data_IF_647961509587
#
_entry.id   IF_647961509587
#
_cell.length_a   1.000
_cell.length_b   1.000
_cell.length_c   1.000
_cell.angle_alpha   90.00
_cell.angle_beta   90.00
_cell.angle_gamma   90.00
#
_symmetry.space_group_name_H-M   'P 1'
#
loop_
_entity.id
_entity.type
_entity.pdbx_description
1 polymer ?
#
# COMPACT_ATOMS: atom_id res chain seq x y z
N UNK A 1 -16.75 -20.43 -7.29
CA UNK A 1 -16.92 -21.74 -6.68
C UNK A 1 -16.55 -23.01 -7.27
N UNK A 2 -17.26 -23.44 -8.16
CA UNK A 2 -17.44 -24.56 -8.98
C UNK A 2 -15.92 -24.80 -9.73
N UNK A 3 -15.47 -23.63 -10.28
CA UNK A 3 -14.17 -23.92 -11.01
C UNK A 3 -13.18 -23.65 -9.95
N UNK A 4 -13.13 -23.31 -9.07
CA UNK A 4 -12.22 -23.21 -7.77
C UNK A 4 -12.12 -24.64 -6.94
N UNK A 5 -13.48 -25.69 -6.85
CA UNK A 5 -13.15 -26.60 -6.14
C UNK A 5 -12.77 -27.72 -7.30
N UNK A 6 -13.08 -28.05 -8.24
CA UNK A 6 -12.60 -28.57 -9.48
C UNK A 6 -10.70 -28.35 -9.90
N UNK A 7 -10.48 -27.19 -9.54
CA UNK A 7 -9.05 -26.69 -10.11
C UNK A 7 -7.97 -26.76 -8.45
N UNK A 8 -8.96 -26.86 -7.75
CA UNK A 8 -8.67 -28.07 -6.20
C UNK A 8 -8.36 -29.29 -6.14
N UNK A 9 -9.24 -29.83 -6.48
CA UNK A 9 -9.09 -31.45 -6.54
C UNK A 9 -8.50 -32.24 -7.70
N UNK A 10 -8.11 -30.76 -8.77
CA UNK A 10 -7.29 -31.60 -9.78
C UNK A 10 -5.78 -31.21 -9.55
N UNK A 11 -5.49 -30.01 -8.61
CA UNK A 11 -3.76 -30.39 -8.46
C UNK A 11 -3.60 -32.17 -7.98
N UNK A 12 -4.41 -32.52 -7.61
CA UNK A 12 -3.63 -33.90 -6.29
C UNK A 12 -3.77 -34.97 -7.63
N UNK A 13 -4.44 -34.99 -8.63
CA UNK A 13 -4.98 -36.22 -9.43
C UNK A 13 -3.87 -36.16 -11.01
N UNK A 14 -2.73 -35.56 -11.54
CA UNK A 14 -2.07 -35.62 -12.35
C UNK A 14 -0.93 -34.20 -13.31
N UNK A 15 0.35 -34.77 -12.48
CA UNK A 15 1.49 -34.29 -12.97
C UNK A 15 1.29 -34.77 -14.15
N UNK A 16 1.20 -35.51 -14.66
CA UNK A 16 1.27 -35.92 -16.40
C UNK A 16 1.10 -35.22 -17.63
N UNK A 17 -0.11 -34.86 -16.93
CA UNK A 17 -0.95 -33.98 -18.55
C UNK A 17 -1.24 -32.59 -17.74
N UNK A 18 -0.12 -31.78 -17.08
CA UNK A 18 -0.93 -30.65 -16.65
C UNK A 18 -0.68 -29.07 -18.10
N UNK A 19 -0.08 -29.54 -18.97
CA UNK A 19 -0.38 -28.60 -20.15
C UNK A 19 -1.36 -28.97 -20.69
N UNK A 20 -1.91 -30.24 -21.18
CA UNK A 20 -2.92 -30.79 -22.17
C UNK A 20 -4.28 -30.32 -21.30
N UNK A 21 -4.58 -30.88 -20.17
CA UNK A 21 -5.68 -30.53 -19.17
C UNK A 21 -5.85 -28.69 -19.32
N UNK A 22 -5.00 -28.51 -19.15
CA UNK A 22 -4.87 -26.49 -18.98
C UNK A 22 -5.29 -25.77 -20.40
N UNK A 23 -5.08 -26.40 -21.25
CA UNK A 23 -5.73 -25.81 -22.56
C UNK A 23 -6.97 -26.29 -23.06
N UNK A 24 -7.35 -27.68 -23.23
CA UNK A 24 -9.17 -27.62 -23.03
C UNK A 24 -9.77 -26.94 -21.82
N UNK A 25 -9.38 -27.20 -20.71
CA UNK A 25 -10.08 -26.48 -19.78
C UNK A 25 -9.97 -24.65 -19.41
N UNK A 26 -9.07 -24.23 -20.20
CA UNK A 26 -8.81 -22.68 -20.71
C UNK A 26 -9.99 -21.79 -20.79
N UNK A 27 -10.02 -21.87 -21.48
CA UNK A 27 -11.53 -21.19 -22.15
C UNK A 27 -12.72 -20.92 -21.45
N UNK A 28 -13.42 -20.04 -21.14
CA UNK A 28 -14.49 -19.60 -20.79
C UNK A 28 -15.92 -19.36 -22.22
N UNK A 29 -16.34 -20.58 -22.38
CA UNK A 29 -17.29 -20.50 -23.59
C UNK A 29 -18.49 -19.01 -23.19
N UNK A 30 -18.40 -19.10 -21.95
CA UNK A 30 -19.96 -18.09 -21.74
C UNK A 30 -19.53 -16.38 -22.12
N UNK A 31 -18.43 -15.82 -22.29
CA UNK A 31 -17.47 -14.91 -22.96
C UNK A 31 -18.14 -14.34 -24.01
N UNK A 32 -18.99 -13.42 -24.23
CA UNK A 32 -19.73 -13.09 -25.68
C UNK A 32 -19.10 -11.97 -26.15
N UNK A 33 -18.52 -11.19 -25.35
CA UNK A 33 -17.74 -9.49 -25.92
C UNK A 33 -16.41 -9.61 -26.35
N UNK A 34 -16.24 -9.10 -27.40
CA UNK A 34 -15.06 -9.08 -28.34
C UNK A 34 -13.58 -8.38 -27.13
N UNK A 35 -14.10 -7.43 -26.71
CA UNK A 35 -12.89 -6.95 -25.19
C UNK A 35 -12.54 -8.38 -24.84
N UNK A 36 -13.66 -8.78 -23.91
CA UNK A 36 -13.33 -9.73 -23.09
C UNK A 36 -12.50 -11.32 -23.60
N UNK A 37 -12.97 -11.16 -24.95
CA UNK A 37 -12.55 -12.22 -25.69
C UNK A 37 -10.70 -12.44 -25.96
N UNK A 38 -10.34 -11.14 -26.38
CA UNK A 38 -9.30 -10.40 -26.48
C UNK A 38 -8.33 -10.84 -24.91
N UNK A 39 -8.70 -10.34 -24.00
CA UNK A 39 -8.65 -10.35 -22.43
C UNK A 39 -8.56 -11.64 -22.39
N UNK A 40 -9.60 -12.66 -22.55
CA UNK A 40 -9.13 -14.11 -22.10
C UNK A 40 -7.85 -14.98 -22.72
N UNK A 41 -7.97 -14.16 -24.15
CA UNK A 41 -6.89 -15.10 -24.81
C UNK A 41 -5.40 -14.52 -24.18
N UNK A 42 -5.05 -13.45 -23.94
CA UNK A 42 -4.08 -12.77 -23.51
C UNK A 42 -3.53 -13.38 -22.07
N UNK A 43 -5.06 -13.44 -21.46
CA UNK A 43 -4.72 -14.48 -19.93
C UNK A 43 -4.19 -15.74 -20.01
N UNK A 44 -4.64 -16.53 -20.90
CA UNK A 44 -4.51 -18.18 -21.38
C UNK A 44 -3.03 -17.68 -22.00
N UNK A 45 -2.50 -17.45 -22.93
CA UNK A 45 -1.44 -17.00 -23.47
C UNK A 45 -0.49 -17.26 -22.10
N UNK A 46 -0.33 -16.32 -21.17
CA UNK A 46 0.48 -15.52 -20.08
C UNK A 46 0.36 -16.82 -19.36
N UNK A 47 -1.09 -17.27 -18.68
CA UNK A 47 -0.53 -18.45 -17.59
C UNK A 47 0.30 -20.04 -18.92
N UNK A 48 -0.28 -20.32 -19.86
CA UNK A 48 0.88 -20.77 -20.60
C UNK A 48 2.36 -20.74 -20.59
N UNK A 49 2.40 -19.75 -20.66
CA UNK A 49 4.19 -18.53 -21.10
C UNK A 49 4.72 -18.87 -19.84
N UNK A 50 3.59 -18.95 -18.55
CA UNK A 50 4.40 -18.75 -16.93
C UNK A 50 4.62 -20.28 -16.67
N UNK A 51 3.63 -21.65 -17.35
CA UNK A 51 3.84 -23.05 -16.99
C UNK A 51 5.30 -24.01 -17.95
N UNK A 52 5.59 -23.05 -18.71
CA UNK A 52 6.60 -23.58 -19.73
C UNK A 52 8.01 -22.61 -18.77
N UNK A 53 7.80 -21.89 -18.39
CA UNK A 53 9.00 -20.82 -17.15
C UNK A 53 8.87 -22.15 -16.13
N UNK A 54 8.07 -22.44 -15.85
CA UNK A 54 8.14 -23.32 -14.74
C UNK A 54 8.59 -24.83 -14.51
N UNK A 55 8.40 -25.03 -16.06
CA UNK A 55 9.18 -26.58 -16.44
C UNK A 55 10.91 -26.40 -17.03
N UNK A 56 11.12 -25.25 -17.75
CA UNK A 56 12.49 -24.47 -17.76
C UNK A 56 12.91 -24.53 -16.55
N UNK A 57 12.63 -24.09 -16.05
CA UNK A 57 13.30 -23.60 -14.31
C UNK A 57 13.55 -25.24 -13.27
N UNK A 58 12.60 -25.84 -13.79
CA UNK A 58 12.59 -27.07 -13.50
C UNK A 58 13.45 -27.98 -14.00
N UNK A 59 13.73 -27.92 -15.12
CA UNK A 59 14.58 -28.53 -16.20
C UNK A 59 16.39 -28.46 -15.34
N UNK A 60 16.96 -29.59 -14.95
CA UNK A 60 18.41 -29.88 -14.35
C UNK A 60 18.92 -28.42 -14.87
N UNK A 61 19.28 -27.58 -13.89
CA UNK A 61 19.93 -26.65 -14.01
C UNK A 61 21.88 -26.86 -13.87
N UNK A 62 22.98 -26.56 -14.50
CA UNK A 62 23.95 -26.99 -14.22
C UNK A 62 24.37 -26.40 -12.96
N UNK A 63 25.46 -26.78 -12.21
CA UNK A 63 25.85 -26.76 -10.99
C UNK A 63 26.52 -24.98 -10.83
N UNK A 64 27.06 -24.74 -11.95
CA UNK A 64 27.78 -23.39 -12.18
C UNK A 64 26.75 -22.21 -12.59
N UNK A 65 25.67 -22.75 -12.95
CA UNK A 65 24.59 -21.86 -12.98
C UNK A 65 23.82 -21.55 -12.05
N UNK A 66 23.55 -22.78 -11.15
CA UNK A 66 23.00 -22.69 -10.02
C UNK A 66 23.76 -21.68 -9.19
N UNK A 67 24.95 -22.33 -8.89
CA UNK A 67 26.31 -21.00 -7.87
C UNK A 67 25.65 -19.64 -8.24
N UNK A 68 25.91 -19.40 -9.78
CA UNK A 68 25.86 -17.72 -10.35
C UNK A 68 24.61 -17.11 -10.00
N UNK A 69 23.49 -18.39 -9.91
CA UNK A 69 22.44 -17.29 -9.41
C UNK A 69 22.25 -16.93 -8.18
N UNK A 70 22.54 -18.08 -7.03
CA UNK A 70 23.03 -17.80 -5.74
C UNK A 70 23.83 -16.42 -5.37
N UNK A 71 24.93 -16.54 -6.23
CA UNK A 71 25.74 -15.35 -5.64
C UNK A 71 25.13 -14.06 -6.28
N UNK A 72 24.97 -14.19 -7.20
CA UNK A 72 23.70 -12.85 -7.50
C UNK A 72 22.74 -12.77 -6.92
N UNK A 73 21.77 -13.17 -6.59
CA UNK A 73 21.04 -13.59 -5.16
C UNK A 73 22.00 -12.39 -4.08
N UNK A 74 22.88 -12.75 -3.38
CA UNK A 74 23.23 -12.41 -2.58
C UNK A 74 23.95 -11.10 -2.79
N UNK A 75 24.28 -10.75 -3.37
CA UNK A 75 25.07 -9.61 -3.91
C UNK A 75 23.69 -8.48 -4.10
N UNK A 76 22.47 -8.95 -4.90
CA UNK A 76 21.47 -8.32 -4.80
C UNK A 76 20.93 -7.74 -3.73
N UNK A 77 20.55 -8.75 -2.81
CA UNK A 77 20.22 -8.69 -1.35
C UNK A 77 21.45 -7.83 -0.51
N UNK A 78 22.48 -7.63 -0.86
CA UNK A 78 23.29 -7.18 0.04
C UNK A 78 22.91 -5.07 -0.15
N UNK A 79 22.87 -5.21 -2.16
CA UNK A 79 22.75 -4.23 -2.19
C UNK A 79 21.19 -3.44 -2.07
N UNK A 80 20.19 -4.48 -1.70
CA UNK A 80 18.80 -3.86 -1.59
C UNK A 80 18.97 -3.59 0.29
N UNK A 81 19.72 -4.23 1.13
CA UNK A 81 20.38 -3.79 2.60
C UNK A 81 20.89 -2.30 2.58
N UNK A 82 21.50 -2.07 1.59
CA UNK A 82 22.50 -1.41 1.53
C UNK A 82 21.66 0.13 1.39
N UNK A 83 20.73 0.06 -0.29
CA UNK A 83 19.69 1.00 -0.41
C UNK A 83 18.93 1.67 0.51
N UNK A 84 18.31 0.22 1.02
CA UNK A 84 17.40 0.89 2.45
C UNK A 84 17.88 1.46 3.77
N UNK A 85 19.06 0.80 3.89
CA UNK A 85 19.66 1.64 4.87
C UNK A 85 20.08 2.89 5.33
N UNK A 86 20.90 3.06 3.86
CA UNK A 86 21.24 4.43 3.00
C UNK A 86 20.85 5.46 2.76
N UNK A 87 19.19 5.06 2.75
CA UNK A 87 18.01 5.93 2.22
C UNK A 87 17.70 6.02 3.63
N UNK A 88 17.42 5.54 5.27
CA UNK A 88 17.22 6.18 6.03
C UNK A 88 18.07 6.77 7.11
N UNK A 89 19.64 6.46 6.59
CA UNK A 89 20.92 7.04 7.20
C UNK A 89 21.18 8.59 6.14
N UNK A 90 20.33 8.91 5.29
CA UNK A 90 19.87 10.34 4.30
C UNK A 90 18.93 10.82 5.20
N UNK A 91 18.00 10.46 5.49
CA UNK A 91 16.78 11.43 5.82
C UNK A 91 17.39 11.39 7.34
N UNK A 92 17.55 10.88 8.41
CA UNK A 92 18.37 11.10 9.49
C UNK A 92 19.09 12.45 9.47
N UNK A 93 20.39 12.08 8.41
CA UNK A 93 21.31 13.13 8.59
C UNK A 93 20.86 14.90 7.51
N UNK A 94 19.77 14.32 7.14
CA UNK A 94 19.73 15.49 6.63
C UNK A 94 18.27 16.62 7.55
N UNK A 95 17.41 15.51 8.54
CA UNK A 95 17.13 15.96 9.37
C UNK A 95 17.33 16.72 10.79
N UNK A 96 18.79 16.20 10.79
CA UNK A 96 19.86 16.54 11.96
C UNK A 96 20.43 17.49 11.51
N UNK A 97 21.04 17.89 10.19
CA UNK A 97 22.10 18.87 9.43
C UNK A 97 21.07 19.73 8.98
N UNK A 98 20.84 21.21 9.27
CA UNK A 98 20.77 21.89 8.14
C UNK A 98 21.66 22.05 7.25
N UNK A 99 21.95 21.64 5.89
CA UNK A 99 22.60 21.90 4.68
C UNK A 99 22.45 23.50 4.57
N UNK A 100 23.12 24.37 4.88
CA UNK A 100 22.93 25.75 3.88
C UNK A 100 24.51 25.93 2.98
N UNK A 101 23.71 25.62 2.18
CA UNK A 101 25.00 25.75 1.07
C UNK A 101 24.73 27.58 0.93
N UNK A 102 26.52 27.24 1.11
CA UNK A 102 27.23 28.92 1.21
C UNK A 102 27.22 29.40 -0.55
N UNK A 103 26.85 29.10 -1.72
CA UNK A 103 27.09 29.90 -2.84
C UNK A 103 25.64 29.73 -3.29
N UNK A 104 24.52 29.38 -3.31
CA UNK A 104 23.02 29.18 -3.73
C UNK A 104 22.18 30.95 -3.55
N UNK A 105 22.02 31.39 -4.86
CA UNK A 105 21.11 32.72 -4.46
C UNK A 105 19.63 32.46 -3.55
N UNK A 106 19.75 33.44 -2.74
CA UNK A 106 19.06 33.32 -1.55
C UNK A 106 17.60 33.23 -1.32
N UNK A 107 17.20 33.32 -2.86
CA UNK A 107 15.59 32.56 -2.82
C UNK A 107 15.64 31.02 -3.12
N UNK A 108 16.80 30.35 -3.36
CA UNK A 108 17.09 29.24 -3.25
C UNK A 108 17.41 28.76 -2.25
N UNK A 109 18.34 29.46 -1.34
CA UNK A 109 18.79 28.83 -0.27
C UNK A 109 17.74 29.17 0.93
N UNK A 110 16.61 29.82 1.08
CA UNK A 110 15.76 30.08 1.96
C UNK A 110 14.50 29.01 1.19
N UNK A 111 14.27 28.42 0.21
CA UNK A 111 13.87 27.06 0.09
C UNK A 111 14.60 25.40 0.62
N UNK A 112 15.83 25.91 0.04
CA UNK A 112 16.48 24.66 0.48
C UNK A 112 16.64 24.47 2.11
N UNK A 113 17.01 25.86 2.48
CA UNK A 113 16.69 25.42 4.25
C UNK A 113 15.19 25.00 4.77
N UNK A 114 13.95 25.29 4.06
CA UNK A 114 12.55 24.97 4.83
C UNK A 114 12.53 23.59 4.05
N UNK A 115 13.00 23.54 2.94
CA UNK A 115 12.36 22.08 2.61
C UNK A 115 12.79 21.09 2.59
N UNK A 116 14.13 20.95 3.22
CA UNK A 116 15.35 20.32 3.31
C UNK A 116 15.08 18.60 3.45
N UNK A 117 13.92 18.14 4.32
CA UNK A 117 14.03 16.80 4.91
C UNK A 117 12.69 16.01 3.52
N UNK A 118 11.51 17.25 3.67
CA UNK A 118 10.52 17.12 2.30
C UNK A 118 10.96 16.69 1.18
N UNK A 119 11.91 17.40 0.67
CA UNK A 119 12.43 17.63 -0.36
C UNK A 119 13.54 15.73 -0.61
N UNK A 120 14.24 15.44 0.55
CA UNK A 120 14.81 14.26 0.57
C UNK A 120 14.00 13.21 1.08
N UNK A 121 12.88 13.11 1.85
CA UNK A 121 11.78 12.03 1.47
C UNK A 121 11.06 11.78 0.06
N UNK A 122 10.69 12.98 -0.69
CA UNK A 122 9.96 12.65 -1.37
C UNK A 122 10.98 12.41 -2.70
N UNK A 123 12.09 12.63 -3.12
CA UNK A 123 12.68 12.36 -3.88
C UNK A 123 13.44 10.82 -3.95
N UNK A 124 13.87 10.42 -2.79
CA UNK A 124 14.12 8.91 -2.57
C UNK A 124 13.52 7.88 -2.88
N UNK A 125 11.76 8.52 -2.66
CA UNK A 125 10.73 7.91 -3.24
C UNK A 125 10.39 8.05 -4.76
N UNK A 126 11.30 8.46 -5.30
CA UNK A 126 11.10 8.73 -6.55
C UNK A 126 12.33 7.38 -7.17
N UNK A 127 13.81 7.53 -6.62
CA UNK A 127 14.73 6.78 -6.79
C UNK A 127 14.80 5.53 -6.36
N UNK A 128 14.29 5.20 -5.55
CA UNK A 128 14.41 4.06 -4.66
C UNK A 128 13.56 2.71 -5.33
N UNK A 129 12.46 3.26 -5.40
CA UNK A 129 11.81 1.68 -6.18
C UNK A 129 12.32 1.55 -7.75
N UNK A 130 12.19 2.65 -8.22
CA UNK A 130 12.69 1.34 -9.31
C UNK A 130 14.27 0.93 -9.92
N UNK A 131 14.86 1.20 -8.56
CA UNK A 131 16.25 1.32 -8.23
C UNK A 131 16.07 -0.61 -7.77
N UNK A 132 15.13 -1.09 -6.82
CA UNK A 132 14.31 -1.96 -6.06
C UNK A 132 14.32 -2.88 -6.77
N UNK A 133 12.94 -2.25 -8.10
CA UNK A 133 12.77 -2.83 -8.89
C UNK A 133 13.55 -3.64 -10.10
N UNK A 134 14.55 -2.61 -10.20
CA UNK A 134 15.83 -3.09 -11.40
C UNK A 134 16.60 -4.52 -10.87
N UNK A 135 16.79 -4.54 -9.40
CA UNK A 135 17.26 -5.32 -8.40
C UNK A 135 16.90 -6.57 -8.73
N UNK A 136 15.75 -6.52 -8.23
CA UNK A 136 14.71 -7.57 -8.31
C UNK A 136 14.42 -8.35 -9.97
N UNK A 137 14.53 -7.82 -10.79
CA UNK A 137 14.73 -8.37 -12.21
C UNK A 137 15.98 -9.05 -12.62
N UNK A 138 17.31 -8.53 -11.48
CA UNK A 138 18.92 -9.08 -11.78
C UNK A 138 18.80 -10.62 -11.46
N UNK A 139 17.80 -11.05 -10.45
CA UNK A 139 17.98 -11.80 -9.29
C UNK A 139 16.63 -13.15 -9.81
N UNK A 140 16.50 -12.92 -11.07
CA UNK A 140 15.73 -13.85 -11.98
C UNK A 140 15.05 -14.82 -11.17
N UNK A 141 14.27 -14.26 -10.63
CA UNK A 141 12.71 -14.99 -9.64
C UNK A 141 11.87 -15.62 -10.77
N UNK A 142 11.06 -16.43 -10.32
CA UNK A 142 9.65 -16.88 -10.88
C UNK A 142 9.24 -15.46 -10.41
N UNK A 143 8.59 -14.61 -12.23
CA UNK A 143 7.47 -13.95 -12.35
C UNK A 143 6.80 -13.88 -10.91
N UNK A 144 5.39 -14.73 -10.74
CA UNK A 144 5.04 -14.31 -9.31
C UNK A 144 5.87 -14.12 -8.19
N UNK A 145 6.98 -14.54 -7.68
CA UNK A 145 7.94 -14.55 -6.81
C UNK A 145 8.87 -13.12 -6.88
N UNK A 146 8.96 -12.64 -7.68
CA UNK A 146 9.66 -11.54 -8.40
C UNK A 146 8.58 -9.98 -7.66
N UNK A 147 7.57 -10.23 -8.30
CA UNK A 147 6.71 -9.24 -8.18
C UNK A 147 6.75 -8.93 -6.61
N UNK A 148 6.06 -10.15 -5.59
CA UNK A 148 5.95 -9.74 -4.35
C UNK A 148 6.95 -9.42 -3.96
N UNK A 149 8.21 -9.77 -3.87
CA UNK A 149 9.59 -9.33 -3.44
C UNK A 149 9.43 -8.14 -3.60
N UNK A 150 9.93 -7.35 -5.31
CA UNK A 150 9.23 -6.14 -5.29
C UNK A 150 8.43 -5.24 -4.36
N UNK A 151 7.46 -5.42 -4.34
CA UNK A 151 6.09 -5.03 -3.22
C UNK A 151 6.85 -4.97 -1.78
N UNK A 152 7.27 -6.35 -1.40
CA UNK A 152 7.69 -6.28 -0.08
C UNK A 152 8.91 -5.45 0.40
N UNK A 153 9.48 -5.16 -0.44
CA UNK A 153 10.93 -4.47 -0.34
C UNK A 153 10.64 -2.90 -0.69
N UNK A 154 9.55 -2.29 -1.76
CA UNK A 154 9.27 -1.02 -1.72
C UNK A 154 8.81 -0.78 -0.52
N UNK A 155 7.32 -1.74 0.25
CA UNK A 155 6.51 -1.06 1.16
C UNK A 155 7.40 -1.28 2.61
N UNK A 156 8.82 -2.24 2.16
CA UNK A 156 9.44 -1.96 3.30
C UNK A 156 10.29 -0.41 3.94
N UNK A 157 10.87 -0.14 2.42
CA UNK A 157 11.49 1.03 2.19
C UNK A 157 10.39 2.18 2.62
N UNK A 158 9.06 2.18 2.27
CA UNK A 158 8.52 3.36 2.60
C UNK A 158 7.91 3.69 4.35
N UNK A 159 7.87 2.35 4.63
CA UNK A 159 7.64 1.50 6.31
C UNK A 159 8.76 2.30 7.02
N UNK A 160 10.18 1.96 6.19
CA UNK A 160 11.37 2.48 7.44
C UNK A 160 11.18 4.04 7.00
N UNK A 161 11.11 4.55 5.66
CA UNK A 161 11.31 5.76 5.61
C UNK A 161 10.11 6.25 6.27
N UNK A 162 9.06 6.27 6.96
CA UNK A 162 8.06 6.62 7.69
C UNK A 162 8.44 6.85 9.30
N UNK A 163 9.56 5.58 9.71
CA UNK A 163 9.78 5.31 11.11
C UNK A 163 10.72 6.89 11.07
N UNK A 164 11.89 6.62 10.06
CA UNK A 164 12.62 7.41 10.44
C UNK A 164 12.43 8.70 10.49
N UNK A 165 11.58 9.19 9.74
CA UNK A 165 10.90 10.67 9.27
C UNK A 165 9.99 11.18 10.45
N UNK A 166 9.40 9.93 11.06
CA UNK A 166 8.44 10.06 12.77
C UNK A 166 9.83 10.40 13.66
N UNK A 167 10.89 9.62 13.91
CA UNK A 167 11.78 9.39 14.99
C UNK A 167 12.24 11.03 14.82
N UNK A 168 12.64 11.23 13.09
CA UNK A 168 13.66 12.41 13.79
C UNK A 168 12.60 14.05 13.74
N UNK A 169 11.55 14.00 13.74
CA UNK A 169 10.70 15.02 14.05
C UNK A 169 10.29 14.46 15.60
N UNK A 170 10.52 13.59 16.22
CA UNK A 170 10.21 13.51 17.66
C UNK A 170 11.81 13.89 18.42
N UNK A 171 13.13 13.69 17.63
CA UNK A 171 14.03 14.03 17.96
C UNK A 171 14.09 15.79 18.37
N UNK A 172 13.61 15.87 17.30
CA UNK A 172 13.41 17.48 17.33
C UNK A 172 12.67 18.19 18.07
N UNK A 173 11.62 17.42 18.21
CA UNK A 173 10.54 18.29 19.42
C UNK A 173 11.37 18.32 20.77
N UNK A 174 12.03 16.58 21.17
CA UNK A 174 12.43 16.43 22.58
C UNK A 174 13.46 17.83 22.79
N UNK A 175 14.60 17.79 21.56
CA UNK A 175 15.35 19.25 21.90
C UNK A 175 14.69 20.36 22.33
N UNK A 176 13.33 20.59 22.09
CA UNK A 176 13.14 21.45 22.04
C UNK A 176 12.44 21.78 23.74
N UNK A 177 11.91 20.51 23.84
CA UNK A 177 11.27 20.35 25.63
C UNK A 177 12.23 20.94 26.54
N UNK A 178 13.43 19.67 26.22
CA UNK A 178 14.29 20.41 26.87
C UNK A 178 15.58 21.07 27.45
N UNK A 179 15.03 22.17 26.18
CA UNK A 179 15.89 23.34 25.99
C UNK A 179 15.83 24.58 26.91
N UNK A 180 15.33 24.27 28.11
CA UNK A 180 14.89 25.70 29.16
C UNK A 180 15.18 25.13 30.78
N UNK A 181 16.27 24.82 31.06
CA UNK A 181 16.62 25.27 32.37
C UNK A 181 17.96 25.93 32.79
N UNK A 182 18.44 26.52 32.02
CA UNK A 182 19.80 26.91 32.13
C UNK A 182 20.09 28.69 31.12
N UNK A 183 19.04 29.09 31.14
CA UNK A 183 18.87 30.54 30.17
C UNK A 183 18.13 31.74 31.02
N UNK A 184 18.93 32.59 31.72
CA UNK A 184 18.20 33.52 32.31
C UNK A 184 17.49 34.56 31.44
N UNK A 185 16.53 34.98 31.71
CA UNK A 185 15.38 36.06 31.48
C UNK A 185 15.97 36.42 31.24
N UNK A 186 16.78 37.05 29.62
CA UNK A 186 17.15 38.22 29.11
C UNK A 186 17.11 38.39 27.22
N UNK A 187 15.73 38.66 26.88
CA UNK A 187 15.77 38.92 25.32
C UNK A 187 16.28 37.82 24.43
N UNK A 188 15.33 36.46 24.60
CA UNK A 188 14.93 36.29 23.17
C UNK A 188 13.93 37.22 22.34
N UNK A 189 14.59 37.34 21.34
CA UNK A 189 13.50 38.22 20.00
C UNK A 189 12.47 37.28 20.12
N UNK A 190 11.04 37.73 19.65
CA UNK A 190 9.57 37.53 19.51
C UNK A 190 9.81 35.94 18.60
N UNK A 191 10.35 35.82 18.15
CA UNK A 191 10.87 34.71 17.27
C UNK A 191 11.25 32.95 17.41
N UNK A 192 11.53 33.21 19.10
CA UNK A 192 11.91 31.83 19.01
C UNK A 192 11.14 31.20 20.36
N UNK A 193 9.71 30.86 20.18
CA UNK A 193 8.79 30.13 20.73
C UNK A 193 8.93 28.88 20.05
N UNK A 194 9.10 28.07 21.07
CA UNK A 194 9.37 26.68 20.50
C UNK A 194 8.00 26.00 20.42
N UNK A 195 6.99 25.79 19.62
CA UNK A 195 5.74 25.05 18.93
C UNK A 195 6.13 24.11 18.22
N UNK A 196 7.06 22.66 19.11
CA UNK A 196 6.43 21.40 18.16
C UNK A 196 5.95 21.00 17.36
N UNK A 197 4.53 20.73 17.99
CA UNK A 197 3.08 20.34 17.14
C UNK A 197 3.25 21.31 16.22
N UNK A 198 3.44 21.95 15.94
CA UNK A 198 2.92 23.52 14.76
C UNK A 198 4.20 23.01 13.63
N UNK A 199 5.56 22.53 14.16
CA UNK A 199 6.35 22.23 13.18
C UNK A 199 6.53 20.97 12.66
N UNK A 200 5.53 19.66 13.89
CA UNK A 200 5.73 18.48 13.21
C UNK A 200 4.12 18.76 11.61
N UNK A 201 3.48 19.74 12.32
CA UNK A 201 2.07 19.38 11.84
C UNK A 201 2.63 20.43 9.96
N UNK A 202 3.63 21.31 10.12
CA UNK A 202 4.47 21.72 9.03
C UNK A 202 5.13 21.20 8.10
N UNK A 203 5.48 20.18 8.77
CA UNK A 203 6.61 19.15 7.85
C UNK A 203 6.24 18.37 7.08
N UNK A 204 4.53 17.48 7.80
CA UNK A 204 3.98 16.39 6.82
C UNK A 204 3.41 17.35 5.91
N UNK A 205 2.91 18.84 6.30
CA UNK A 205 2.34 19.37 5.26
C UNK A 205 2.57 19.48 4.14
N UNK A 206 4.25 20.35 4.60
CA UNK A 206 4.92 20.37 2.98
C UNK A 206 5.54 18.94 2.83
N UNK A 207 5.30 17.97 3.22
CA UNK A 207 5.62 16.50 2.47
C UNK A 207 4.62 16.21 1.62
N UNK A 208 3.64 16.19 1.92
CA UNK A 208 2.24 15.99 1.29
C UNK A 208 2.00 16.97 -0.18
N UNK A 209 2.79 18.17 0.26
CA UNK A 209 2.29 19.28 -1.04
C UNK A 209 3.46 18.67 -2.15
N UNK A 210 4.66 18.50 -1.70
CA UNK A 210 5.61 18.42 -2.43
C UNK A 210 5.78 16.70 -3.11
N UNK A 211 5.19 15.55 -2.97
CA UNK A 211 4.61 14.50 -2.98
C UNK A 211 3.71 14.66 -4.46
N UNK A 212 2.51 15.51 -4.08
CA UNK A 212 1.65 16.08 -5.32
C UNK A 212 2.36 16.42 -6.29
N UNK A 213 3.22 17.34 -6.14
CA UNK A 213 4.37 18.36 -7.42
C UNK A 213 5.10 17.08 -7.70
N UNK A 214 5.71 16.23 -7.24
CA UNK A 214 6.63 15.30 -7.75
C UNK A 214 5.65 14.38 -8.43
N UNK A 215 4.92 13.56 -7.89
CA UNK A 215 3.88 12.53 -8.53
C UNK A 215 3.08 13.36 -10.32
N UNK A 216 3.14 14.70 -10.09
CA UNK A 216 2.98 15.41 -11.23
C UNK A 216 3.80 15.51 -12.23
N UNK A 217 4.92 15.86 -12.21
CA UNK A 217 6.21 16.11 -12.70
C UNK A 217 6.37 14.65 -13.13
N UNK A 218 7.13 14.04 -12.46
CA UNK A 218 7.37 12.25 -12.66
C UNK A 218 6.60 11.83 -13.86
N UNK A 219 4.61 12.30 -13.27
CA UNK A 219 4.13 11.87 -14.24
C UNK A 219 4.48 12.41 -15.84
N UNK A 220 4.20 13.70 -15.81
CA UNK A 220 3.99 14.27 -17.37
C UNK A 220 6.04 13.68 -17.50
N UNK A 221 6.97 14.48 -17.15
CA UNK A 221 8.42 13.77 -17.19
C UNK A 221 8.22 12.38 -17.70
N UNK A 222 7.97 11.47 -17.24
CA UNK A 222 8.47 9.93 -17.58
C UNK A 222 7.50 9.57 -18.84
N UNK A 223 6.26 9.50 -17.94
CA UNK A 223 5.52 9.01 -18.93
C UNK A 223 5.01 9.82 -19.71
N UNK A 224 4.55 11.09 -20.25
CA UNK A 224 4.60 11.94 -21.32
C UNK A 224 5.74 12.11 -22.50
N UNK A 225 6.92 12.59 -22.07
CA UNK A 225 7.93 12.36 -22.91
C UNK A 225 8.18 11.12 -23.73
N UNK A 226 8.36 9.93 -22.65
CA UNK A 226 8.81 8.83 -23.45
C UNK A 226 7.56 8.38 -24.04
N UNK A 227 6.51 8.50 -24.15
CA UNK A 227 4.77 8.39 -25.25
C UNK A 227 5.42 9.44 -26.46
N UNK A 228 5.77 10.80 -26.41
CA UNK A 228 6.50 11.80 -27.40
C UNK A 228 7.34 10.67 -28.21
N UNK A 229 8.36 10.48 -27.60
CA UNK A 229 9.18 9.88 -28.17
C UNK A 229 9.07 8.78 -28.93
N UNK A 230 8.43 7.65 -28.56
CA UNK A 230 7.64 6.83 -29.48
C UNK A 230 7.18 7.03 -30.35
N UNK A 231 6.15 7.78 -30.08
CA UNK A 231 5.31 8.55 -31.36
C UNK A 231 5.99 9.37 -32.47
N UNK A 232 7.19 9.78 -31.83
CA UNK A 232 8.30 10.52 -32.79
C UNK A 232 9.00 9.46 -33.81
N UNK A 233 9.18 8.16 -33.97
CA UNK A 233 9.78 7.39 -34.14
C UNK A 233 10.96 7.48 -33.95
N UNK A 234 12.01 8.28 -33.16
CA UNK A 234 12.92 8.95 -32.95
C UNK A 234 13.82 7.43 -32.16
N UNK A 235 13.59 6.47 -31.73
CA UNK A 235 14.06 5.24 -31.15
C UNK A 235 13.04 4.04 -30.99
N UNK A 236 13.36 3.34 -32.35
CA UNK A 236 12.04 2.31 -32.39
C UNK A 236 12.50 1.08 -31.34
N UNK A 237 13.70 1.06 -30.69
CA UNK A 237 13.52 0.26 -29.21
C UNK A 237 12.96 0.27 -28.02
N UNK A 238 12.48 1.33 -28.10
CA UNK A 238 11.44 1.42 -27.00
C UNK A 238 10.27 1.37 -26.84
N UNK A 239 9.39 0.57 -26.12
CA UNK A 239 8.15 0.57 -25.73
C UNK A 239 7.29 1.57 -25.11
N UNK A 240 6.13 1.54 -25.19
CA UNK A 240 5.58 2.48 -24.14
C UNK A 240 5.50 1.74 -23.13
N UNK A 241 5.71 2.83 -22.19
CA UNK A 241 5.59 2.06 -20.76
C UNK A 241 4.46 1.22 -20.24
N UNK A 242 4.55 0.58 -19.53
CA UNK A 242 3.30 -0.27 -18.49
C UNK A 242 2.74 0.44 -17.36
N UNK A 243 1.35 0.44 -17.76
CA UNK A 243 1.17 0.69 -16.49
C UNK A 243 0.86 0.01 -15.15
N UNK A 244 1.89 0.49 -13.94
CA UNK A 244 1.82 -0.51 -12.77
C UNK A 244 1.39 -0.39 -11.64
N UNK A 245 -0.03 -0.74 -11.34
CA UNK A 245 -0.98 -0.71 -10.52
C UNK A 245 -0.23 -1.06 -9.03
N UNK A 246 0.87 -1.75 -9.09
CA UNK A 246 1.29 -1.87 -7.88
C UNK A 246 2.26 -0.49 -6.63
N UNK A 247 3.33 0.03 -7.83
CA UNK A 247 3.75 1.00 -7.28
C UNK A 247 2.28 1.73 -6.69
N UNK A 248 1.60 2.46 -7.75
CA UNK A 248 0.26 3.14 -7.61
C UNK A 248 -0.28 3.01 -6.28
N UNK A 249 -0.52 1.83 -5.86
CA UNK A 249 -1.23 1.19 -4.59
C UNK A 249 -0.46 1.38 -2.87
N UNK A 250 0.82 1.02 -3.09
CA UNK A 250 1.79 1.27 -2.32
C UNK A 250 1.79 3.21 -2.05
N UNK A 251 1.84 3.74 -3.22
CA UNK A 251 2.31 5.11 -2.97
C UNK A 251 1.16 5.68 -1.92
N UNK A 252 -0.56 5.31 -2.39
CA UNK A 252 -1.54 5.22 -1.94
C UNK A 252 -1.46 5.10 0.09
N UNK A 253 -0.94 3.77 -0.39
CA UNK A 253 -0.70 3.37 1.27
C UNK A 253 -0.02 4.48 2.39
N UNK A 254 0.87 5.01 1.50
CA UNK A 254 2.12 5.35 2.43
C UNK A 254 0.75 6.76 2.27
N UNK A 255 0.70 7.13 2.13
CA UNK A 255 -0.24 8.76 1.95
C UNK A 255 -1.50 8.64 2.41
N UNK A 256 -1.94 7.39 3.23
CA UNK A 256 -3.32 7.36 3.65
C UNK A 256 -2.25 6.97 5.27
N UNK A 257 -1.19 6.76 5.33
CA UNK A 257 -0.32 6.69 6.74
C UNK A 257 0.37 8.40 6.84
N UNK A 258 0.30 8.92 6.24
CA UNK A 258 0.14 9.99 6.36
C UNK A 258 -1.01 11.21 6.84
N UNK A 259 -2.18 10.69 6.30
CA UNK A 259 -3.36 11.29 6.86
C UNK A 259 -3.54 11.13 8.56
N UNK A 260 -3.62 9.96 8.83
CA UNK A 260 -3.15 9.08 10.35
C UNK A 260 -2.52 9.76 11.04
N UNK A 261 -1.03 9.95 10.79
CA UNK A 261 -0.24 10.81 11.61
C UNK A 261 -0.36 12.46 11.40
N UNK A 262 -1.01 12.55 10.45
CA UNK A 262 -1.11 14.15 10.01
C UNK A 262 -2.54 14.95 11.00
N UNK A 263 -3.66 14.15 10.93
CA UNK A 263 -4.77 14.50 11.58
C UNK A 263 -4.64 14.72 12.83
N UNK A 264 -4.15 14.52 13.52
CA UNK A 264 -3.52 15.07 15.09
C UNK A 264 -2.80 16.50 15.23
N UNK A 265 -2.14 16.75 14.75
CA UNK A 265 -1.54 17.81 14.26
C UNK A 265 -1.85 18.82 13.24
N UNK A 266 -2.67 18.54 12.80
CA UNK A 266 -3.20 19.91 11.67
C UNK A 266 -4.67 18.82 11.11
N UNK A 267 -5.56 19.09 11.83
CA UNK A 267 -6.92 18.75 11.18
C UNK A 267 -7.45 19.11 9.82
N UNK A 268 -7.17 19.84 9.03
CA UNK A 268 -7.08 20.28 7.81
C UNK A 268 -6.50 19.88 6.79
N UNK A 269 -5.12 19.52 7.29
CA UNK A 269 -4.41 18.27 6.18
C UNK A 269 -5.20 17.36 5.85
N UNK A 270 -5.93 16.72 6.73
CA UNK A 270 -7.18 15.52 6.06
C UNK A 270 -7.80 16.30 4.55
N UNK A 271 -8.36 17.24 4.88
CA UNK A 271 -9.10 18.01 3.93
C UNK A 271 -8.18 18.18 2.25
N UNK A 272 -6.71 18.75 3.18
CA UNK A 272 -5.60 19.09 1.88
C UNK A 272 -4.98 17.61 1.24
N UNK A 273 -5.40 16.60 1.92
CA UNK A 273 -4.77 15.07 1.56
C UNK A 273 -6.05 14.85 0.23
N UNK A 274 -7.73 14.89 1.00
CA UNK A 274 -8.84 14.24 0.03
C UNK A 274 -8.59 15.05 -1.10
N UNK A 275 -8.09 16.20 -1.59
CA UNK A 275 -8.27 16.97 -3.05
C UNK A 275 -6.84 16.47 -3.24
N UNK A 276 -5.25 16.27 -3.05
CA UNK A 276 -4.38 15.51 -3.07
C UNK A 276 -4.72 14.41 -4.31
N UNK A 277 -5.39 13.45 -3.78
CA UNK A 277 -5.76 11.67 -3.92
C UNK A 277 -6.74 12.67 -4.88
N UNK A 278 -7.43 13.30 -5.12
CA UNK A 278 -8.74 13.48 -6.26
C UNK A 278 -7.53 13.66 -7.40
N UNK A 279 -6.92 15.21 -6.94
CA UNK A 279 -6.05 15.53 -8.10
C UNK A 279 -5.26 14.33 -8.79
N UNK A 280 -4.65 13.30 -7.97
CA UNK A 280 -3.85 12.29 -8.38
C UNK A 280 -4.12 10.85 -8.95
N UNK A 281 -5.61 10.84 -8.62
CA UNK A 281 -6.21 10.21 -9.61
C UNK A 281 -6.69 10.60 -11.03
N UNK A 282 -7.08 11.48 -11.03
CA UNK A 282 -7.77 12.34 -12.41
C UNK A 282 -6.31 12.15 -13.34
N UNK A 283 -5.03 12.72 -12.78
CA UNK A 283 -4.30 12.77 -13.15
C UNK A 283 -3.02 11.19 -13.75
N UNK A 284 -3.25 10.28 -13.26
CA UNK A 284 -2.78 8.94 -13.08
C UNK A 284 -3.93 8.23 -14.30
N UNK A 285 -5.37 8.60 -14.34
CA UNK A 285 -6.38 8.57 -15.64
C UNK A 285 -5.91 9.02 -16.06
N UNK A 286 -5.38 10.08 -16.77
CA UNK A 286 -4.93 10.91 -17.86
C UNK A 286 -4.13 9.93 -18.53
N UNK A 287 -3.01 10.16 -17.99
CA UNK A 287 -1.66 9.11 -17.99
C UNK A 287 -1.74 7.53 -18.25
N UNK A 288 -2.71 6.92 -17.10
CA UNK A 288 -3.31 5.64 -18.10
C UNK A 288 -4.02 5.43 -19.50
N UNK A 289 -5.17 6.30 -19.82
CA UNK A 289 -5.60 6.65 -21.26
C UNK A 289 -4.83 6.95 -22.51
N UNK A 290 -3.80 7.72 -21.94
CA UNK A 290 -2.97 7.91 -23.50
C UNK A 290 -1.53 7.31 -23.57
N UNK A 291 -0.77 7.75 -22.43
CA UNK A 291 0.58 7.13 -22.41
C UNK A 291 0.94 5.93 -22.27
N UNK A 292 0.14 5.06 -21.41
CA UNK A 292 0.55 3.45 -21.07
C UNK A 292 -0.07 2.79 -22.13
N UNK A 293 0.53 1.52 -21.63
CA UNK A 293 -0.11 0.69 -22.57
C UNK A 293 -0.82 -1.05 -21.52
N UNK A 294 -1.70 -1.28 -21.83
CA UNK A 294 -2.39 -2.34 -20.60
C UNK A 294 -1.18 -3.48 -20.30
N UNK A 295 -1.42 -3.92 -18.90
CA UNK A 295 -0.52 -4.69 -18.43
C UNK A 295 -0.64 -5.80 -19.08
N UNK A 296 0.37 -6.55 -19.41
CA UNK A 296 0.67 -7.75 -20.28
C UNK A 296 0.82 -8.79 -18.93
N UNK A 297 0.70 -8.04 -18.02
CA UNK A 297 0.94 -9.44 -16.71
C UNK A 297 -1.09 -8.99 -16.22
N UNK A 298 -1.22 -10.22 -16.92
CA UNK A 298 -2.91 -10.14 -15.99
C UNK A 298 -3.01 -10.35 -14.53
N UNK A 299 -3.03 -9.17 -13.81
CA UNK A 299 -3.18 -9.87 -12.24
C UNK A 299 -4.27 -10.67 -11.81
N UNK A 300 -4.77 -11.74 -11.21
CA UNK A 300 -5.83 -12.26 -10.85
C UNK A 300 -5.68 -11.96 -9.80
N UNK A 301 -6.64 -10.57 -9.39
CA UNK A 301 -6.70 -9.33 -8.15
C UNK A 301 -6.90 -9.87 -7.39
N UNK A 302 -8.48 -11.35 -6.97
CA UNK A 302 -8.16 -11.59 -5.52
C UNK A 302 -6.88 -11.96 -4.65
N UNK A 303 -6.28 -12.34 -5.45
CA UNK A 303 -5.02 -12.86 -4.34
C UNK A 303 -3.87 -12.09 -3.77
N UNK A 304 -3.82 -10.99 -4.48
CA UNK A 304 -3.08 -9.56 -4.06
C UNK A 304 -3.74 -8.43 -2.92
N UNK A 305 -5.00 -8.41 -3.21
CA UNK A 305 -5.64 -7.63 -2.25
C UNK A 305 -5.74 -7.98 -0.60
N UNK A 306 -5.33 -9.08 -0.41
CA UNK A 306 -5.25 -9.58 0.81
C UNK A 306 -4.06 -9.40 1.44
N UNK A 307 -2.47 -8.89 0.54
CA UNK A 307 -1.46 -8.52 1.14
C UNK A 307 -1.48 -7.25 1.39
N UNK A 308 -1.91 -6.37 0.45
CA UNK A 308 -2.31 -4.87 0.07
C UNK A 308 -2.40 -4.40 1.76
N UNK A 309 -3.60 -5.38 2.30
CA UNK A 309 -4.67 -4.92 3.68
C UNK A 309 -3.64 -5.15 4.58
N UNK A 310 -2.88 -5.97 4.69
CA UNK A 310 -2.15 -6.49 5.81
C UNK A 310 -0.59 -5.66 5.72
N UNK A 311 -0.56 -4.83 4.95
CA UNK A 311 0.91 -3.94 4.47
C UNK A 311 -0.22 -2.61 4.98
N UNK A 312 -1.36 -2.37 4.93
CA UNK A 312 -2.16 -1.49 5.67
C UNK A 312 -2.16 -1.43 6.99
N UNK A 313 -2.78 -2.58 7.07
CA UNK A 313 -2.64 -2.74 8.89
C UNK A 313 -1.39 -2.45 9.36
N UNK A 314 -0.12 -2.92 8.90
CA UNK A 314 0.97 -2.34 9.97
C UNK A 314 1.43 -0.95 9.28
N UNK A 315 0.97 -0.22 8.44
CA UNK A 315 0.90 1.44 8.47
C UNK A 315 0.30 2.27 9.52
N UNK A 316 -0.85 1.26 9.72
CA UNK A 316 -1.68 1.59 10.43
C UNK A 316 -1.07 1.67 12.01
N UNK A 317 -0.83 0.77 12.27
CA UNK A 317 0.54 0.40 13.76
C UNK A 317 1.49 1.49 13.93
N UNK A 318 2.11 1.59 13.25
CA UNK A 318 3.67 2.44 12.63
C UNK A 318 2.78 3.74 13.18
N UNK A 319 1.41 4.28 12.17
CA UNK A 319 1.22 5.78 13.03
C UNK A 319 0.24 5.93 13.52
N UNK A 320 -0.32 5.06 14.50
CA UNK A 320 -0.70 5.33 15.62
C UNK A 320 -0.17 4.97 16.74
N UNK A 321 1.28 4.46 16.98
CA UNK A 321 2.33 4.41 17.98
C UNK A 321 2.85 5.63 18.54
N UNK A 322 3.38 5.93 17.29
CA UNK A 322 3.70 7.11 18.08
C UNK A 322 2.97 8.16 18.26
N UNK A 323 2.01 8.78 17.43
CA UNK A 323 0.58 9.83 17.98
C UNK A 323 0.50 9.25 19.38
N UNK A 324 -0.44 8.00 20.00
CA UNK A 324 -0.60 7.94 21.01
C UNK A 324 0.74 8.07 22.24
N UNK A 325 1.86 7.78 21.36
CA UNK A 325 3.05 8.10 22.43
C UNK A 325 3.14 9.85 22.86
N UNK A 326 2.92 10.67 21.85
CA UNK A 326 3.10 12.16 21.62
C UNK A 326 1.76 12.29 22.82
N UNK A 327 0.56 11.88 23.04
CA UNK A 327 -0.48 12.20 23.67
C UNK A 327 -0.23 11.83 24.98
N UNK A 328 0.71 11.08 25.24
CA UNK A 328 0.22 10.40 26.79
C UNK A 328 1.64 11.00 27.31
N UNK A 329 2.40 10.63 26.76
CA UNK A 329 4.26 10.77 27.35
C UNK A 329 4.63 11.89 27.09
N UNK A 330 4.30 12.89 25.82
CA UNK A 330 4.89 14.45 25.67
C UNK A 330 4.28 15.08 26.38
N UNK A 331 5.07 16.35 26.52
CA UNK A 331 4.35 17.56 27.36
C UNK A 331 4.22 18.58 26.18
N UNK A 332 3.11 18.84 27.11
CA UNK A 332 2.37 19.91 25.34
C UNK A 332 3.49 21.04 25.02
N UNK A 333 3.75 21.96 24.47
CA UNK A 333 4.14 23.32 24.22
C UNK A 333 4.04 24.43 25.29
N UNK A 334 4.92 24.61 26.04
CA UNK A 334 4.43 26.18 27.32
C UNK A 334 3.89 27.18 26.59
N UNK A 335 4.37 27.46 25.23
CA UNK A 335 4.05 29.05 24.95
C UNK A 335 3.01 28.87 23.48
N UNK A 336 2.61 27.61 23.27
CA UNK A 336 1.56 27.38 21.71
C UNK A 336 0.96 26.25 22.19
N UNK A 337 -0.11 25.86 21.06
CA UNK A 337 -1.18 25.44 20.84
C UNK A 337 -2.44 25.56 21.99
N UNK A 338 -3.62 24.60 21.92
CA UNK A 338 -4.65 24.99 22.20
C UNK A 338 -4.38 23.91 24.16
N UNK A 339 -3.17 23.33 24.25
CA UNK A 339 -2.87 22.38 25.38
C UNK A 339 -2.28 22.86 26.73
N UNK A 340 -1.87 24.53 26.44
CA UNK A 340 -0.88 25.40 26.88
C UNK A 340 -1.35 25.26 28.69
N UNK A 341 -0.38 25.16 29.52
CA UNK A 341 -0.21 25.16 30.60
C UNK A 341 -0.63 23.63 31.52
N UNK A 342 -0.52 22.48 30.60
CA UNK A 342 -0.78 21.46 30.95
C UNK A 342 0.24 20.66 31.04
N UNK A 343 0.22 19.58 32.26
CA UNK A 343 1.49 18.65 32.19
C UNK A 343 1.29 17.87 30.63
N UNK A 344 0.13 17.25 30.99
CA UNK A 344 -0.59 16.04 29.65
C UNK A 344 -0.98 16.73 29.18
N UNK A 345 -1.07 16.10 27.46
CA UNK A 345 -2.54 16.73 27.41
C UNK A 345 -4.01 15.89 27.08
N UNK A 346 -3.91 14.70 28.07
CA UNK A 346 -5.39 14.13 28.58
C UNK A 346 -5.61 14.87 29.79
N UNK A 347 -5.14 15.96 30.25
CA UNK A 347 -5.30 16.20 31.50
C UNK A 347 -6.34 17.41 31.39
N UNK A 348 -6.45 18.31 29.82
CA UNK A 348 -7.71 18.86 29.72
C UNK A 348 -8.98 18.63 29.36
N UNK A 349 -8.74 17.12 28.84
CA UNK A 349 -10.12 16.38 28.61
C UNK A 349 -10.09 15.97 29.98
N UNK A 350 -9.40 15.46 31.00
CA UNK A 350 -10.28 15.57 32.63
C UNK A 350 -10.20 16.60 33.02
N UNK A 351 -9.74 17.41 33.34
CA UNK A 351 -10.13 18.99 33.76
C UNK A 351 -11.79 19.66 33.16
N UNK A 352 -12.01 19.47 31.61
CA UNK A 352 -13.01 19.51 30.83
C UNK A 352 -14.34 18.83 31.24
N UNK A 353 -13.98 17.42 31.76
CA UNK A 353 -14.90 16.67 31.79
C UNK A 353 -15.46 16.76 33.76
N UNK A 354 -14.42 17.25 34.65
CA UNK A 354 -14.77 18.07 35.64
C UNK A 354 -15.43 19.35 35.38
N UNK A 355 -15.99 20.00 34.50
CA UNK A 355 -16.42 21.20 34.49
C UNK A 355 -17.63 20.78 33.44
N UNK A 356 -18.37 19.99 33.23
CA UNK A 356 -19.45 19.64 33.20
C UNK A 356 -20.35 19.60 34.18
N UNK A 357 -21.68 19.57 33.75
CA UNK A 357 -22.74 19.79 34.55
C UNK A 357 -22.98 17.98 35.47
N UNK A 358 -22.84 18.11 36.60
CA UNK A 358 -23.07 16.92 37.72
C UNK A 358 -23.72 15.56 36.71
N UNK A 359 -24.45 15.57 36.46
CA UNK A 359 -25.59 14.50 35.76
C UNK A 359 -24.46 13.59 34.58
N UNK A 360 -23.85 14.85 33.61
CA UNK A 360 -22.73 14.44 32.42
C UNK A 360 -22.01 13.56 33.22
N UNK A 361 -21.33 14.09 34.43
CA UNK A 361 -19.88 13.74 35.06
C UNK A 361 -20.15 12.47 35.30
N UNK A 362 -21.30 12.35 36.15
CA UNK A 362 -21.27 11.46 36.83
C UNK A 362 -21.88 10.28 35.51
N UNK A 363 -22.85 10.54 34.41
CA UNK A 363 -23.36 9.35 33.43
C UNK A 363 -21.49 9.04 32.96
N UNK A 364 -20.52 10.02 32.12
CA UNK A 364 -19.24 9.68 31.55
C UNK A 364 -18.41 8.69 32.90
N UNK A 365 -18.08 8.95 34.03
CA UNK A 365 -17.49 8.40 35.52
C UNK A 365 -18.06 6.83 35.36
N UNK A 366 -19.56 6.44 35.32
CA UNK A 366 -20.29 5.20 35.16
C UNK A 366 -19.85 4.57 33.95
N UNK A 367 -19.84 5.08 32.55
CA UNK A 367 -19.57 4.94 31.37
C UNK A 367 -18.25 4.21 31.44
N UNK A 368 -17.18 4.91 31.88
CA UNK A 368 -15.97 4.64 32.00
C UNK A 368 -15.19 3.99 33.35
N UNK A 369 -16.50 3.06 34.35
CA UNK A 369 -16.14 2.34 35.31
C UNK A 369 -15.91 1.12 34.70
N UNK A 370 -14.65 -0.36 35.11
CA UNK A 370 -15.10 -1.51 34.51
C UNK A 370 -16.01 -2.16 34.50
N UNK A 371 -16.92 -1.82 35.26
CA UNK A 371 -18.10 -2.61 35.42
C UNK A 371 -19.31 -2.42 34.18
N UNK A 372 -19.03 -1.03 33.30
CA UNK A 372 -19.75 -0.64 32.16
C UNK A 372 -18.89 -1.51 31.12
N UNK A 373 -17.80 -1.48 30.90
CA UNK A 373 -16.76 -1.86 29.85
C UNK A 373 -16.89 -3.41 29.68
N UNK A 374 -16.63 -4.01 30.94
CA UNK A 374 -16.59 -5.44 30.73
C UNK A 374 -17.59 -6.33 30.29
N UNK A 375 -18.93 -5.99 30.54
CA UNK A 375 -19.93 -6.71 29.90
C UNK A 375 -20.65 -5.81 28.69
N UNK A 376 -20.05 -4.76 28.09
CA UNK A 376 -20.22 -4.13 26.68
C UNK A 376 -19.00 -4.85 25.94
N UNK A 377 -17.91 -5.44 26.73
CA UNK A 377 -17.20 -6.14 25.62
C UNK A 377 -17.35 -7.55 25.35
N UNK A 378 -18.50 -8.12 26.69
CA UNK A 378 -18.92 -9.37 26.52
C UNK A 378 -19.79 -9.67 25.13
N UNK A 379 -20.84 -8.71 25.55
CA UNK A 379 -21.25 -8.31 24.57
C UNK A 379 -21.16 -8.04 23.01
N UNK A 380 -19.92 -7.34 23.00
CA UNK A 380 -19.87 -7.25 21.76
C UNK A 380 -18.63 -8.22 20.92
N UNK A 381 -18.28 -9.41 21.71
CA UNK A 381 -17.56 -10.54 21.98
C UNK A 381 -19.04 -11.47 21.40
N UNK A 382 -19.94 -11.46 21.57
CA UNK A 382 -20.54 -12.53 21.44
C UNK A 382 -21.34 -12.04 20.11
N UNK A 383 -21.65 -10.61 20.15
CA UNK A 383 -22.31 -10.26 18.67
C UNK A 383 -21.49 -11.08 17.35
N UNK A 384 -19.98 -10.34 17.75
CA UNK A 384 -19.30 -11.23 16.55
C UNK A 384 -19.19 -12.48 16.73
N UNK A 385 -19.41 -13.36 17.57
CA UNK A 385 -19.29 -14.65 17.47
C UNK A 385 -20.57 -15.16 16.75
N UNK A 386 -21.71 -14.12 17.30
CA UNK A 386 -23.02 -14.65 16.37
C UNK A 386 -22.91 -14.34 15.23
N UNK A 387 -22.45 -13.22 14.68
CA UNK A 387 -22.05 -12.86 13.37
C UNK A 387 -21.11 -13.70 12.73
N UNK A 388 -20.30 -14.16 13.35
CA UNK A 388 -19.55 -15.18 12.39
C UNK A 388 -19.91 -16.69 12.43
N UNK A 389 -20.73 -16.88 13.41
CA UNK A 389 -21.95 -18.40 12.74
C UNK A 389 -22.49 -18.26 11.89
N UNK A 390 -23.56 -17.35 12.05
CA UNK A 390 -24.66 -16.82 11.16
C UNK A 390 -23.92 -16.59 9.61
N UNK A 391 -22.72 -15.81 9.35
CA UNK A 391 -21.78 -15.65 8.20
C UNK A 391 -21.73 -17.92 7.86
N UNK A 392 -21.15 -18.18 8.66
CA UNK A 392 -21.05 -19.63 8.46
C UNK A 392 -22.06 -20.34 7.87
N UNK A 393 -23.04 -20.23 8.37
CA UNK A 393 -24.48 -20.92 7.91
C UNK A 393 -24.88 -20.43 7.13
N UNK A 394 -25.01 -19.26 6.87
CA UNK A 394 -25.50 -18.61 4.68
C UNK A 394 -24.85 -18.94 4.17
N UNK A 395 -22.93 -19.10 4.40
CA UNK A 395 -22.07 -19.76 3.27
C UNK A 395 -22.45 -20.92 3.07
N UNK A 396 -22.91 -22.31 4.36
CA UNK A 396 -23.46 -23.60 4.29
C UNK A 396 -24.95 -23.39 3.09
N UNK A 397 -25.70 -22.46 3.65
CA UNK A 397 -27.17 -22.49 2.68
C UNK A 397 -26.63 -22.20 1.57
N UNK A 398 -25.59 -21.25 1.28
CA UNK A 398 -25.48 -20.40 -0.31
C UNK A 398 -25.16 -21.80 -1.08
N UNK A 399 -23.94 -22.83 -0.86
CA UNK A 399 -22.92 -23.66 -1.22
C UNK A 399 -24.32 -24.91 -1.27
N UNK A 400 -25.64 -25.28 -0.87
CA UNK A 400 -26.34 -26.17 -0.40
C UNK A 400 -27.10 -25.89 -1.90
N UNK A 401 -27.65 -24.67 -2.03
CA UNK A 401 -28.67 -24.36 -2.75
C UNK A 401 -28.37 -23.96 -4.27
N UNK A 402 -26.84 -23.72 -4.41
CA UNK A 402 -25.68 -24.03 -5.77
C UNK A 402 -25.59 -25.36 -6.12
N UNK A 403 -25.43 -26.23 -4.76
CA UNK A 403 -25.47 -27.47 -5.14
C UNK A 403 -27.09 -28.42 -5.98
N UNK A 404 -27.77 -27.99 -5.02
CA UNK A 404 -29.24 -28.47 -5.44
C UNK A 404 -29.52 -27.76 -7.36
N UNK A 405 -29.16 -26.64 -7.58
CA UNK A 405 -29.19 -25.70 -8.85
C UNK A 405 -28.77 -26.77 -9.47
N UNK A 406 -27.42 -27.08 -9.12
CA UNK A 406 -26.32 -28.19 -10.40
C UNK A 406 -26.95 -29.26 -10.81
N UNK A 407 -27.64 -30.12 -9.21
CA UNK A 407 -28.15 -31.28 -9.60
C UNK A 407 -29.75 -31.10 -10.44
N UNK A 408 -30.52 -30.35 -10.31
CA UNK A 408 -31.44 -30.03 -11.49
C UNK A 408 -30.92 -29.59 -12.99
N UNK A 409 -30.06 -29.16 -13.05
CA UNK A 409 -29.57 -28.72 -14.68
C UNK A 409 -28.77 -29.97 -15.13
N UNK A 410 -28.59 -31.47 -14.22
CA UNK A 410 -27.56 -32.21 -14.53
C UNK A 410 -29.15 -33.24 -14.97
N UNK A 411 -30.32 -32.90 -14.41
CA UNK A 411 -31.15 -33.92 -14.11
C UNK A 411 -31.79 -33.37 -15.82
N UNK A 412 -32.21 -32.22 -16.22
CA UNK A 412 -32.58 -31.44 -17.32
C UNK A 412 -31.51 -31.56 -18.36
N UNK A 413 -30.54 -31.52 -18.28
CA UNK A 413 -29.09 -32.21 -19.27
C UNK A 413 -30.01 -33.65 -19.74
N UNK A 414 -29.86 -34.47 -18.89
CA UNK A 414 -29.87 -36.32 -19.02
C UNK A 414 -31.17 -36.23 -19.63
N UNK A 415 -32.35 -35.62 -19.48
CA UNK A 415 -33.57 -35.59 -20.31
C UNK A 415 -33.76 -35.20 -21.45
N UNK A 416 -32.67 -34.27 -21.72
CA UNK A 416 -32.59 -33.10 -23.11
C UNK A 416 -31.92 -34.80 -24.24
N UNK A 417 -30.90 -34.99 -23.35
CA UNK A 417 -29.83 -36.37 -24.42
C UNK A 417 -30.63 -37.21 -24.74
N UNK A 418 -31.38 -37.55 -23.33
CA UNK A 418 -32.49 -38.99 -23.67
C UNK A 418 -33.31 -38.53 -25.05
N UNK A 419 -33.78 -37.26 -25.18
CA UNK A 419 -34.79 -37.18 -26.14
C UNK A 419 -33.81 -36.82 -27.53
N UNK A 420 -32.41 -36.55 -27.39
CA UNK A 420 -31.92 -36.47 -28.43
C UNK A 420 -31.57 -37.99 -29.34
N UNK A 421 -31.48 -38.48 -28.44
CA UNK A 421 -31.25 -39.97 -28.84
C UNK A 421 -32.32 -40.54 -29.48
N UNK A 422 -33.26 -40.51 -28.76
CA UNK A 422 -35.10 -41.25 -29.42
C UNK A 422 -35.42 -40.27 -30.71
N UNK A 423 -34.66 -39.01 -30.50
CA UNK A 423 -34.90 -38.39 -32.26
C UNK A 423 -34.14 -39.00 -33.12
N UNK A 424 -32.82 -39.08 -32.87
CA UNK A 424 -31.85 -39.75 -33.67
C UNK A 424 -32.13 -41.66 -34.00
N UNK A 425 -32.57 -42.45 -32.97
CA UNK A 425 -33.32 -43.46 -33.36
C UNK A 425 -34.77 -43.50 -34.52
N UNK A 426 -35.28 -42.43 -34.23
CA UNK A 426 -36.30 -42.36 -34.90
C UNK A 426 -35.65 -42.05 -36.56
N UNK A 427 -34.79 -41.25 -37.37
CA UNK A 427 -34.48 -41.30 -38.54
C UNK A 427 -33.12 -42.31 -38.83
N UNK A 428 -32.59 -43.26 -38.33
CA UNK A 428 -32.49 -44.70 -38.94
C UNK A 428 -33.04 -45.65 -39.17
N UNK A 429 -34.27 -45.63 -38.85
CA UNK A 429 -35.39 -46.24 -39.63
C UNK A 429 -36.75 -45.17 -40.27
#
# INVERSE_FOLDING_TARGET
>A
MYLGYRRSKMEDQGDEFRFAWRALSSWDYTVTDKSGVLVRKAAIRTDFKEMVREEKANETRDRQELIWIYITRVVANLLVIIILGGSGYVIYVVADTTLTPEEVPDFLQDLFSKYQLPVAVSSLKVIVPPMLHFLCKLERWHPRIEIKLNIIRTALFYLASLVVFVTSLYDVSSKCVSGDQNGTFTHRNLSDFCCWENEVGEEIFKVVILDLVVVILVGLVLDVLTAIIVQCHIWNKFGYREFDVTSNVLDLIYSQALIWLGLYFSPFLALIQVIKLVITFYVRYIIARYCNTPPTKVFKASRTGTFYMFILLINLFVALFPMTYSVIVLSPSFDCGPFRLETHVYEVITTRIGNLPVWLQDGLNYVSTSTVIIPLLILLMLAVLYYKTKTSLYQNLITELRNQLKFERRVEKRKVFRKAKVSQDKFVH
#
